data_IF_719458257655
#
_entry.id   IF_719458257655
#
_cell.length_a   1.000
_cell.length_b   1.000
_cell.length_c   1.000
_cell.angle_alpha   90.00
_cell.angle_beta   90.00
_cell.angle_gamma   90.00
#
_symmetry.space_group_name_H-M   'P 1'
#
loop_
_entity.id
_entity.type
_entity.pdbx_description
1 polymer ?
#
# COMPACT_ATOMS: atom_id res chain seq x y z
N UNK A 1 1.26 -9.63 4.79
CA UNK A 1 2.30 -8.85 3.88
C UNK A 1 2.48 -9.40 2.80
N UNK A 2 2.40 -9.29 1.31
CA UNK A 2 2.94 -9.75 -0.05
C UNK A 2 3.51 -9.06 -0.75
N UNK A 3 4.98 -9.45 -1.92
CA UNK A 3 5.39 -8.92 -2.80
C UNK A 3 4.64 -8.28 -3.88
N UNK A 4 4.93 -7.08 -4.83
CA UNK A 4 4.50 -6.85 -5.60
C UNK A 4 5.10 -7.01 -6.76
N UNK A 5 6.13 -8.03 -6.88
CA UNK A 5 6.22 -8.89 -7.84
C UNK A 5 5.23 -9.88 -8.76
N UNK A 6 4.95 -10.27 -10.21
CA UNK A 6 4.18 -10.25 -10.63
C UNK A 6 2.37 -9.62 -10.80
N UNK A 7 2.18 -8.73 -9.54
CA UNK A 7 0.81 -7.81 -9.56
C UNK A 7 0.53 -7.19 -10.83
N UNK A 8 -0.54 -6.86 -11.42
CA UNK A 8 -0.70 -5.73 -12.12
C UNK A 8 -0.39 -4.51 -11.83
N UNK A 9 -0.20 -3.79 -12.99
CA UNK A 9 0.93 -2.49 -12.99
C UNK A 9 0.02 -1.23 -12.10
N UNK A 10 -1.78 -1.35 -11.74
CA UNK A 10 -2.48 -0.31 -11.33
C UNK A 10 -2.19 -0.22 -9.55
N UNK A 11 -1.95 -2.22 -9.13
CA UNK A 11 -1.61 -2.20 -7.57
C UNK A 11 0.03 -1.38 -7.88
N UNK A 12 0.83 -1.75 -8.41
CA UNK A 12 2.00 -1.79 -8.24
C UNK A 12 2.38 -0.20 -8.02
N UNK A 13 1.86 0.70 -9.15
CA UNK A 13 1.43 2.00 -9.25
C UNK A 13 0.83 2.07 -7.63
N UNK A 14 -0.04 1.80 -6.86
CA UNK A 14 -0.56 2.03 -5.86
C UNK A 14 0.27 2.28 -4.64
N UNK A 15 0.96 0.83 -4.35
CA UNK A 15 2.05 0.40 -3.34
C UNK A 15 3.11 1.70 -3.78
N UNK A 16 3.53 2.07 -4.51
CA UNK A 16 4.17 3.38 -5.17
C UNK A 16 3.89 4.46 -4.92
N UNK A 17 2.46 5.08 -4.72
CA UNK A 17 2.10 6.44 -4.54
C UNK A 17 1.62 6.05 -2.96
N UNK A 18 2.01 5.21 -2.40
CA UNK A 18 1.61 4.87 -1.32
C UNK A 18 3.37 4.62 -0.31
N UNK A 19 3.93 5.41 -1.26
CA UNK A 19 5.43 4.89 -0.50
C UNK A 19 6.38 4.05 -0.31
N UNK A 20 5.58 2.63 -0.99
CA UNK A 20 6.01 1.22 -0.16
C UNK A 20 7.40 0.72 -1.88
N UNK A 21 8.28 0.91 -1.34
CA UNK A 21 9.28 0.70 -2.41
C UNK A 21 9.74 -0.72 -2.19
N UNK A 22 9.89 -1.12 -1.27
CA UNK A 22 10.82 -2.22 -0.84
C UNK A 22 9.55 -3.09 0.21
N UNK A 23 9.94 -4.52 0.48
CA UNK A 23 9.42 -5.38 1.28
C UNK A 23 9.39 -5.04 2.76
N UNK A 24 8.42 -5.27 3.81
CA UNK A 24 8.70 -5.08 5.25
C UNK A 24 8.88 -3.33 5.42
N UNK A 25 8.49 -2.52 4.32
CA UNK A 25 8.84 -1.03 4.60
C UNK A 25 7.92 -0.26 5.25
N UNK A 26 7.19 0.48 6.29
CA UNK A 26 6.65 1.31 6.82
C UNK A 26 6.89 2.75 6.52
N UNK A 27 5.40 3.15 6.14
CA UNK A 27 5.07 4.44 5.90
C UNK A 27 4.17 5.03 6.73
N UNK A 28 3.87 6.30 7.56
CA UNK A 28 2.67 6.88 7.97
C UNK A 28 2.13 7.70 6.94
N UNK A 29 0.85 8.15 6.98
CA UNK A 29 0.14 9.11 6.07
C UNK A 29 -1.25 9.40 6.88
N UNK A 30 -1.49 10.41 6.54
CA UNK A 30 -3.10 10.66 6.90
C UNK A 30 -4.06 9.96 6.81
N UNK A 31 -4.73 9.82 7.92
CA UNK A 31 -6.33 9.18 7.92
C UNK A 31 -7.18 9.71 6.85
N UNK A 32 -6.90 10.09 5.26
CA UNK A 32 -7.89 10.66 4.72
C UNK A 32 -8.64 9.55 3.74
N UNK A 33 -9.86 9.65 3.16
CA UNK A 33 -10.55 8.70 2.58
C UNK A 33 -9.79 8.63 1.73
N UNK A 34 -8.94 9.37 1.02
CA UNK A 34 -8.58 8.79 -0.40
C UNK A 34 -7.32 7.71 0.13
N UNK A 35 -6.39 8.12 0.93
CA UNK A 35 -5.43 6.86 1.90
C UNK A 35 -6.36 5.84 1.75
N UNK A 36 -7.05 5.45 1.98
CA UNK A 36 -8.06 4.55 2.86
C UNK A 36 -8.48 3.73 1.46
N UNK A 37 -8.97 4.60 0.21
CA UNK A 37 -9.60 4.28 -0.98
C UNK A 37 -8.14 3.44 -1.64
N UNK A 38 -7.07 4.10 -1.17
CA UNK A 38 -5.84 3.50 -2.03
C UNK A 38 -5.18 2.13 -1.16
N UNK A 39 -5.31 2.07 0.25
CA UNK A 39 -5.21 1.12 1.11
C UNK A 39 -6.05 -0.17 0.52
N UNK A 40 -7.59 -0.23 0.57
CA UNK A 40 -8.59 -0.93 -0.35
C UNK A 40 -8.45 -2.18 -1.59
N UNK A 41 -7.37 -0.90 -2.29
CA UNK A 41 -7.29 -1.93 -3.57
C UNK A 41 -5.60 -2.36 -3.37
N UNK A 42 -5.13 -2.64 -2.04
CA UNK A 42 -4.10 -3.33 -1.84
C UNK A 42 -4.07 -3.64 -0.56
N UNK A 43 -5.14 -4.53 -0.31
CA UNK A 43 -4.64 -4.87 1.28
C UNK A 43 -4.70 -5.74 1.61
N UNK A 44 -4.56 -6.91 0.79
CA UNK A 44 -3.98 -7.74 0.51
C UNK A 44 -2.61 -8.18 0.33
N UNK A 45 -2.04 -6.93 0.37
CA UNK A 45 -0.02 -6.89 0.16
C UNK A 45 0.29 -5.90 1.38
N UNK A 46 -0.70 -5.21 1.99
CA UNK A 46 0.13 -4.45 3.32
C UNK A 46 -0.36 -4.99 4.63
N UNK A 47 -0.10 -4.28 5.59
CA UNK A 47 -0.75 -4.48 6.78
C UNK A 47 -0.94 -3.23 7.18
N UNK A 48 -2.28 -3.13 7.69
CA UNK A 48 -2.40 -1.31 8.71
C UNK A 48 -1.93 -1.63 9.78
N UNK A 49 -1.70 -0.38 10.55
CA UNK A 49 -1.63 -0.38 11.99
C UNK A 49 -1.97 1.34 12.20
N UNK A 50 -3.05 1.50 13.10
CA UNK A 50 -3.57 3.04 13.85
C UNK A 50 -2.85 3.09 14.75
N UNK A 51 -2.19 4.13 14.77
CA UNK A 51 -1.80 5.40 15.58
C UNK A 51 -2.69 6.10 16.35
#
# INVERSE_FOLDING_TARGET
MRSAIKRPLRQKRTLEALGLRKMNQVVEHDDTPVIQGMIAKVEHLVSVEKA
#
